data_IF_091667135409
#
_entry.id   IF_091667135409
#
_cell.length_a   1.000
_cell.length_b   1.000
_cell.length_c   1.000
_cell.angle_alpha   90.00
_cell.angle_beta   90.00
_cell.angle_gamma   90.00
#
_symmetry.space_group_name_H-M   'P 1'
#
loop_
_entity.id
_entity.type
_entity.pdbx_description
1 polymer ?
#
# COMPACT_ATOMS: atom_id res chain seq x y z
N UNK A 1 19.99 -7.17 -4.12
CA UNK A 1 18.80 -6.70 -4.38
C UNK A 1 18.02 -6.96 -4.99
N UNK A 2 16.72 -7.80 -4.84
CA UNK A 2 15.69 -8.49 -5.20
C UNK A 2 14.94 -7.14 -5.49
N UNK A 3 14.46 -7.30 -7.07
CA UNK A 3 13.56 -5.80 -7.68
C UNK A 3 12.49 -6.36 -7.21
N UNK A 4 11.14 -5.62 -6.67
CA UNK A 4 10.26 -5.20 -6.32
C UNK A 4 9.32 -5.63 -7.38
N UNK A 5 8.50 -6.98 -7.17
CA UNK A 5 7.61 -7.50 -7.91
C UNK A 5 6.15 -6.69 -8.07
N UNK A 6 5.84 -5.51 -7.35
CA UNK A 6 4.74 -5.07 -7.71
C UNK A 6 4.95 -3.39 -7.87
N UNK A 7 4.45 -3.00 -8.68
CA UNK A 7 4.52 -0.93 -8.57
C UNK A 7 3.61 -0.33 -7.65
N UNK A 8 3.68 1.05 -7.87
CA UNK A 8 2.67 1.79 -7.11
C UNK A 8 1.24 1.59 -7.81
N UNK A 9 0.12 1.74 -7.70
CA UNK A 9 -1.13 2.09 -8.16
C UNK A 9 -1.06 0.38 -8.67
N UNK A 10 -0.39 -0.46 -9.05
CA UNK A 10 -0.87 -1.89 -9.78
C UNK A 10 -1.89 -2.09 -8.79
N UNK A 11 -2.89 -2.95 -9.73
CA UNK A 11 -3.99 -3.17 -8.49
C UNK A 11 -3.28 -5.40 -8.75
N UNK A 12 -3.91 -5.44 -7.83
CA UNK A 12 -3.36 -6.67 -7.36
C UNK A 12 -4.54 -7.63 -6.45
N UNK A 13 -4.60 -9.03 -6.44
CA UNK A 13 -5.32 -9.87 -5.39
C UNK A 13 -4.83 -10.46 -4.60
N UNK A 14 -5.38 -10.39 -3.57
CA UNK A 14 -4.86 -11.30 -2.15
C UNK A 14 -5.14 -12.48 -2.67
N UNK A 15 -3.94 -13.17 -2.11
CA UNK A 15 -4.09 -15.26 -2.34
C UNK A 15 -2.99 -15.38 -1.57
N UNK A 16 -3.64 -15.18 -0.27
CA UNK A 16 -3.26 -15.46 0.99
C UNK A 16 -3.58 -17.25 1.61
N UNK A 17 -2.67 -17.96 1.97
CA UNK A 17 -3.28 -18.68 3.16
C UNK A 17 -2.81 -18.66 4.58
N UNK A 18 -2.43 -17.28 5.00
CA UNK A 18 -2.47 -16.74 5.83
C UNK A 18 -4.16 -16.60 6.54
N UNK A 19 -4.27 -16.95 7.91
CA UNK A 19 -5.70 -17.13 8.64
C UNK A 19 -5.49 -15.21 8.58
N UNK A 20 -4.81 -14.56 9.19
CA UNK A 20 -4.69 -13.07 9.55
C UNK A 20 -5.31 -12.46 7.75
N UNK A 21 -4.97 -12.57 6.90
CA UNK A 21 -5.73 -12.28 5.51
C UNK A 21 -6.82 -12.83 4.96
N UNK A 22 -7.56 -13.80 5.94
CA UNK A 22 -8.21 -14.32 5.90
C UNK A 22 -9.93 -13.39 4.94
N UNK A 23 -9.96 -12.35 5.91
CA UNK A 23 -10.79 -11.16 5.32
C UNK A 23 -10.74 -10.60 4.29
N UNK A 24 -9.25 -10.54 3.84
CA UNK A 24 -9.17 -10.10 2.10
C UNK A 24 -9.08 -10.88 1.24
N UNK A 25 -8.98 -12.07 1.74
CA UNK A 25 -8.45 -13.25 0.59
C UNK A 25 -9.26 -13.06 0.09
N UNK A 26 -9.09 -13.00 -1.79
CA UNK A 26 -9.35 -12.95 -2.53
C UNK A 26 -10.01 -11.84 -3.41
N UNK A 27 -9.74 -10.69 -2.72
CA UNK A 27 -10.02 -9.51 -2.68
C UNK A 27 -9.09 -8.71 -3.32
N UNK A 28 -9.43 -7.58 -4.00
CA UNK A 28 -8.88 -6.58 -5.11
C UNK A 28 -8.51 -5.04 -4.63
N UNK A 29 -7.15 -4.88 -4.66
CA UNK A 29 -6.90 -3.75 -4.00
C UNK A 29 -5.85 -3.05 -4.77
N UNK A 30 -5.10 -2.14 -4.48
CA UNK A 30 -4.09 -1.18 -5.27
C UNK A 30 -2.82 -0.96 -4.35
N UNK A 31 -1.60 -0.93 -4.76
CA UNK A 31 -0.33 -0.90 -3.94
C UNK A 31 -0.24 0.80 -3.78
N UNK A 32 -0.55 0.95 -2.38
CA UNK A 32 -0.59 2.27 -2.23
C UNK A 32 1.19 2.47 -1.47
N UNK A 33 1.55 1.16 -0.88
CA UNK A 33 3.24 1.74 0.04
C UNK A 33 3.83 0.19 -0.38
N UNK A 34 5.44 0.29 -0.25
CA UNK A 34 6.03 -0.40 -0.48
C UNK A 34 6.88 -0.89 0.55
N UNK A 35 7.80 -1.41 1.65
CA UNK A 35 8.86 -1.57 2.76
C UNK A 35 9.69 -2.82 2.09
N UNK A 36 10.42 -2.73 2.02
CA UNK A 36 11.52 -3.44 1.71
C UNK A 36 12.70 -4.18 3.49
N UNK A 37 12.30 -5.15 3.65
CA UNK A 37 12.96 -5.87 4.60
C UNK A 37 14.98 -6.20 4.82
N UNK A 38 15.25 -6.14 5.99
CA UNK A 38 16.58 -6.53 5.62
C UNK A 38 17.10 -7.48 5.00
N UNK A 39 16.45 -8.72 4.70
CA UNK A 39 16.85 -10.22 3.86
C UNK A 39 16.50 -9.44 2.32
N UNK A 40 15.66 -8.21 2.18
CA UNK A 40 15.73 -7.27 0.60
C UNK A 40 14.34 -8.66 0.27
N UNK A 41 13.23 -9.07 0.95
CA UNK A 41 12.26 -8.98 0.74
C UNK A 41 11.24 -7.67 1.02
N UNK A 42 9.85 -7.91 0.25
CA UNK A 42 9.08 -7.29 0.35
C UNK A 42 7.87 -7.07 0.80
N UNK A 43 7.09 -6.33 1.29
CA UNK A 43 5.71 -5.67 2.16
C UNK A 43 4.79 -5.33 1.65
N UNK A 44 4.10 -4.90 1.11
CA UNK A 44 3.03 -3.88 0.30
C UNK A 44 1.51 -3.37 1.38
N UNK A 45 1.45 -2.06 1.43
CA UNK A 45 0.16 -1.33 1.49
C UNK A 45 -0.97 -1.39 0.93
N UNK A 46 -1.83 -2.58 0.79
CA UNK A 46 -2.68 -2.50 -0.08
C UNK A 46 -4.09 -1.90 0.53
N UNK A 47 -4.68 -1.19 -0.44
CA UNK A 47 -5.80 -0.43 -0.46
C UNK A 47 -6.80 -1.32 -1.10
N UNK A 48 -7.67 -1.96 -0.03
CA UNK A 48 -9.12 -2.90 -0.94
C UNK A 48 -10.09 -2.19 -0.88
N UNK A 49 -10.20 -2.44 -1.93
CA UNK A 49 -11.53 -1.35 -3.13
C UNK A 49 -13.02 -1.95 -2.03
N UNK A 50 -13.10 -2.84 -1.60
CA UNK A 50 -13.91 -2.96 -1.08
C UNK A 50 -14.75 -1.75 0.54
N UNK A 51 -13.71 -1.78 1.26
CA UNK A 51 -14.08 -0.69 1.96
C UNK A 51 -12.93 0.31 2.26
N UNK A 52 -12.13 0.57 1.33
CA UNK A 52 -10.91 1.29 1.47
C UNK A 52 -10.01 1.42 2.59
N UNK A 53 -9.92 -0.28 3.51
CA UNK A 53 -9.14 0.04 4.16
C UNK A 53 -7.61 -0.81 3.70
N UNK A 54 -6.58 -0.28 4.18
CA UNK A 54 -4.95 -0.59 3.69
C UNK A 54 -4.42 -1.48 4.59
N UNK A 55 -4.36 -2.74 3.95
CA UNK A 55 -3.68 -3.93 4.87
C UNK A 55 -2.63 -3.84 4.20
N UNK A 56 -1.25 -4.35 5.17
CA UNK A 56 -0.11 -5.39 5.27
C UNK A 56 -0.06 -6.24 4.58
N UNK A 57 0.23 -6.72 3.63
CA UNK A 57 0.65 -8.10 2.95
C UNK A 57 2.19 -8.33 2.16
N UNK A 58 2.38 -9.45 2.42
CA UNK A 58 4.25 -9.94 1.64
C UNK A 58 3.54 -10.15 0.33
N UNK A 59 5.14 -9.83 -0.30
CA UNK A 59 5.30 -10.36 -2.00
C UNK A 59 4.52 -11.09 -2.50
N UNK A 60 4.75 -12.42 -1.66
CA UNK A 60 4.23 -13.63 -1.94
C UNK A 60 2.76 -13.99 -1.98
N UNK A 61 2.40 -12.97 -1.04
CA UNK A 61 0.39 -13.17 -1.05
C UNK A 61 -0.19 -12.22 -1.98
N UNK A 62 0.13 -11.58 -3.23
CA UNK A 62 -0.65 -11.32 -4.10
C UNK A 62 -0.26 -11.51 -5.60
N UNK A 63 -1.09 -11.32 -6.10
CA UNK A 63 -1.40 -11.60 -7.70
C UNK A 63 -1.65 -10.36 -8.23
N UNK A 64 -0.38 -10.08 -9.89
CA UNK A 64 -0.77 -9.49 -10.25
C UNK A 64 -2.28 -9.47 -10.98
N UNK A 65 -2.96 -8.18 -11.39
CA UNK A 65 -4.11 -8.14 -12.18
C UNK A 65 -3.70 -7.72 -13.74
N UNK A 66 -2.90 -6.99 -13.63
CA UNK A 66 -1.45 -6.64 -15.17
C UNK A 66 -2.72 -4.69 -15.13
N UNK A 67 -3.59 -4.62 -14.20
CA UNK A 67 -4.06 -3.29 -14.60
C UNK A 67 -3.34 -2.17 -13.25
N UNK A 68 -3.46 -0.96 -14.00
CA UNK A 68 -2.48 0.01 -12.94
C UNK A 68 -3.57 1.35 -12.81
N UNK A 69 -3.74 2.03 -12.03
CA UNK A 69 -4.38 3.20 -11.63
C UNK A 69 -3.60 4.18 -12.01
N UNK A 70 -3.54 5.55 -11.63
CA UNK A 70 -2.91 6.69 -11.60
C UNK A 70 -2.83 7.02 -9.43
N UNK A 71 -1.97 8.23 -9.68
CA UNK A 71 -1.54 8.96 -8.56
C UNK A 71 -3.20 9.56 -8.34
N UNK A 72 -3.57 10.05 -8.93
CA UNK A 72 -5.34 11.43 -8.90
C UNK A 72 -6.18 10.42 -8.45
N UNK A 73 -5.77 9.18 -8.55
CA UNK A 73 -7.16 8.28 -7.95
C UNK A 73 -7.39 7.78 -6.48
N UNK A 74 -6.32 8.08 -5.97
CA UNK A 74 -6.07 7.62 -4.64
C UNK A 74 -5.69 8.99 -3.73
N UNK A 75 -5.13 10.41 -4.56
CA UNK A 75 -4.24 11.59 -3.99
C UNK A 75 -5.24 12.75 -4.85
N UNK A 76 -5.79 13.27 -4.08
CA UNK A 76 -5.91 14.97 -4.53
C UNK A 76 -4.85 15.74 -4.96
N UNK A 77 -4.82 16.88 -5.54
CA UNK A 77 -4.08 17.80 -5.77
C UNK A 77 -3.89 18.76 -4.60
N UNK A 78 -3.95 18.59 -3.30
CA UNK A 78 -3.89 19.26 -2.32
C UNK A 78 -2.61 19.50 -1.46
N UNK A 79 -1.97 20.40 -1.15
CA UNK A 79 -1.05 19.94 -0.31
C UNK A 79 -1.23 20.31 0.90
N UNK A 80 -0.98 19.47 2.32
CA UNK A 80 -1.21 20.40 3.76
C UNK A 80 0.19 20.79 4.43
N UNK A 81 0.38 22.02 4.53
CA UNK A 81 1.15 22.69 5.74
C UNK A 81 2.28 21.73 6.98
N UNK A 82 2.94 21.47 7.23
CA UNK A 82 2.93 21.50 8.51
C UNK A 82 3.58 21.64 9.53
N UNK A 83 3.86 22.38 10.56
CA UNK A 83 4.22 23.47 11.41
C UNK A 83 5.30 22.28 12.05
N UNK A 84 6.70 22.38 12.76
CA UNK A 84 7.13 21.30 13.19
C UNK A 84 7.64 22.05 14.07
N UNK A 85 7.63 21.79 16.16
CA UNK A 85 7.85 22.34 17.07
C UNK A 85 9.34 21.88 17.25
N UNK A 86 10.19 22.44 18.66
CA UNK A 86 11.29 22.47 18.92
C UNK A 86 12.09 20.29 19.18
N UNK A 87 10.56 20.01 19.23
CA UNK A 87 10.65 18.28 19.25
C UNK A 87 11.04 17.70 18.02
N UNK A 88 10.56 17.93 16.56
CA UNK A 88 9.79 17.40 15.79
C UNK A 88 8.39 16.99 15.54
N UNK A 89 7.71 17.03 16.45
CA UNK A 89 6.52 17.32 16.32
C UNK A 89 5.43 17.89 15.10
N UNK A 90 4.73 17.27 14.24
CA UNK A 90 3.81 17.93 13.27
C UNK A 90 2.42 18.35 13.17
N UNK A 91 2.11 19.33 13.57
CA UNK A 91 0.64 19.49 13.75
C UNK A 91 0.07 20.41 11.99
N UNK A 92 -0.54 20.33 11.37
CA UNK A 92 -0.96 20.77 10.27
C UNK A 92 -1.50 22.68 10.29
N UNK A 93 -1.16 23.42 9.86
CA UNK A 93 -1.14 24.90 9.59
C UNK A 93 -1.80 24.71 8.40
N UNK A 94 -2.41 26.53 8.45
CA UNK A 94 -2.92 26.95 7.31
C UNK A 94 -2.33 27.27 6.37
#
# INVERSE_FOLDING_TARGET
MAEPKFQFYEYVRVVSADPELAEVNGERGAILGRSEDEDGGYGYAVLIERDGICWSVDEADLQATGEFGTRADFYGDGSIRVRVDGNGRGTPAD
#
